data_IF_502404906895
#
_entry.id   IF_502404906895
#
_cell.length_a   1.000
_cell.length_b   1.000
_cell.length_c   1.000
_cell.angle_alpha   90.00
_cell.angle_beta   90.00
_cell.angle_gamma   90.00
#
_symmetry.space_group_name_H-M   'P 1'
#
loop_
_entity.id
_entity.type
_entity.pdbx_description
1 polymer ?
#
# COMPACT_ATOMS: atom_id res chain seq x y z
N UNK A 1 28.07 -19.31 -17.99
CA UNK A 1 29.07 -18.74 -17.14
C UNK A 1 28.97 -17.38 -17.18
N UNK A 2 29.74 -16.62 -17.94
CA UNK A 2 30.57 -15.09 -18.34
C UNK A 2 29.36 -14.29 -18.14
N UNK A 3 28.35 -14.32 -18.71
CA UNK A 3 26.61 -13.55 -18.91
C UNK A 3 26.60 -13.37 -17.65
N UNK A 4 26.02 -14.94 -16.62
CA UNK A 4 25.59 -14.93 -15.50
C UNK A 4 26.48 -14.06 -14.08
N UNK A 5 27.63 -14.13 -14.46
CA UNK A 5 28.70 -13.72 -13.82
C UNK A 5 28.42 -12.08 -13.68
N UNK A 6 29.00 -11.58 -14.90
CA UNK A 6 28.73 -9.87 -14.98
C UNK A 6 27.15 -9.48 -14.60
N UNK A 7 26.30 -10.45 -14.76
CA UNK A 7 25.02 -9.92 -14.35
C UNK A 7 25.26 -10.24 -12.96
N UNK A 8 25.68 -11.23 -12.37
CA UNK A 8 25.58 -10.91 -10.96
C UNK A 8 26.22 -9.77 -10.06
N UNK A 9 27.39 -9.33 -11.21
CA UNK A 9 28.29 -8.34 -9.86
C UNK A 9 27.57 -7.01 -10.53
N UNK A 10 26.76 -6.69 -11.81
CA UNK A 10 25.98 -5.60 -12.09
C UNK A 10 24.55 -5.65 -10.75
N UNK A 11 23.93 -6.39 -10.48
CA UNK A 11 23.20 -6.88 -8.95
C UNK A 11 23.54 -6.97 -7.67
N UNK A 12 24.87 -6.59 -7.44
CA UNK A 12 25.84 -6.56 -6.61
C UNK A 12 25.80 -5.13 -6.02
N UNK A 13 26.27 -4.48 -7.33
CA UNK A 13 26.86 -2.69 -7.20
C UNK A 13 25.71 -2.09 -7.31
N UNK A 14 24.73 -2.47 -7.91
CA UNK A 14 23.30 -1.43 -8.18
C UNK A 14 22.68 -1.73 -6.28
N UNK A 15 22.88 -2.94 -6.14
CA UNK A 15 21.83 -3.39 -4.34
C UNK A 15 22.75 -2.88 -3.68
N UNK A 16 24.03 -2.68 -3.26
CA UNK A 16 24.75 -1.90 -2.47
C UNK A 16 24.90 -0.46 -2.86
N UNK A 17 24.46 0.42 -3.63
CA UNK A 17 24.23 1.42 -4.73
C UNK A 17 22.96 1.87 -3.70
N UNK A 18 22.03 1.36 -3.70
CA UNK A 18 20.13 1.52 -3.37
C UNK A 18 20.48 1.50 -1.97
N UNK A 19 20.98 0.47 -1.34
CA UNK A 19 21.44 0.26 0.37
C UNK A 19 22.17 1.57 0.92
N UNK A 20 23.24 1.88 0.66
CA UNK A 20 23.77 2.81 0.70
C UNK A 20 22.82 4.33 0.62
N UNK A 21 22.05 4.63 -0.71
CA UNK A 21 21.55 5.58 -0.42
C UNK A 21 20.12 5.71 -0.03
N UNK A 22 19.96 4.43 0.13
CA UNK A 22 18.65 4.51 1.24
C UNK A 22 19.02 4.63 2.86
N UNK A 23 20.38 4.69 3.38
CA UNK A 23 21.01 4.79 4.38
C UNK A 23 21.11 6.04 4.86
N UNK A 24 22.16 6.78 3.75
CA UNK A 24 22.44 8.11 3.86
C UNK A 24 21.08 8.92 4.26
N UNK A 25 19.79 8.38 3.02
CA UNK A 25 18.76 9.59 3.17
C UNK A 25 17.80 9.39 4.81
N UNK A 26 17.67 7.85 4.84
CA UNK A 26 17.26 7.59 6.30
C UNK A 26 17.01 8.04 7.28
N UNK A 27 18.69 8.45 7.34
CA UNK A 27 19.12 9.79 8.74
C UNK A 27 18.38 10.52 9.07
N UNK A 28 17.85 11.18 7.62
CA UNK A 28 17.24 12.46 7.62
C UNK A 28 15.67 12.17 7.67
N UNK A 29 14.88 11.68 6.55
CA UNK A 29 13.79 10.90 6.73
C UNK A 29 13.26 9.50 6.41
N UNK A 30 13.03 8.99 7.09
CA UNK A 30 13.08 7.08 6.63
C UNK A 30 11.29 7.20 6.03
N UNK A 31 10.99 7.88 5.99
CA UNK A 31 9.09 7.63 4.94
C UNK A 31 9.17 8.43 3.47
N UNK A 32 10.62 8.76 3.11
CA UNK A 32 11.17 9.32 1.67
C UNK A 32 10.44 8.41 0.70
N UNK A 33 9.85 8.83 -0.37
CA UNK A 33 9.61 7.98 -1.37
C UNK A 33 10.54 6.99 -1.82
N UNK A 34 11.29 7.53 -2.24
CA UNK A 34 12.71 6.70 -2.68
C UNK A 34 12.95 4.95 -1.53
N UNK A 35 13.07 5.84 -0.05
CA UNK A 35 13.34 4.40 0.70
C UNK A 35 12.23 3.15 0.47
N UNK A 36 10.79 3.56 0.03
CA UNK A 36 9.91 2.83 0.33
C UNK A 36 10.15 2.04 -1.40
N UNK A 37 10.60 3.19 -2.16
CA UNK A 37 10.63 2.24 -3.40
C UNK A 37 11.79 1.21 -3.59
N UNK A 38 12.96 1.80 -2.58
CA UNK A 38 14.07 0.54 -2.63
C UNK A 38 14.04 -0.46 -2.16
N UNK A 39 13.52 -0.35 -0.86
CA UNK A 39 12.51 -1.83 -0.16
C UNK A 39 11.75 -2.61 -1.00
N UNK A 40 10.89 -1.69 -1.78
CA UNK A 40 10.40 -2.68 -2.53
C UNK A 40 11.18 -3.27 -3.66
N UNK A 41 11.86 -2.20 -4.53
CA UNK A 41 12.60 -2.89 -5.75
C UNK A 41 13.52 -3.93 -5.46
N UNK A 42 14.16 -4.01 -3.69
CA UNK A 42 15.23 -5.18 -3.49
C UNK A 42 14.18 -6.46 -3.13
N UNK A 43 13.37 -6.61 -2.48
CA UNK A 43 12.56 -7.73 -2.28
C UNK A 43 11.53 -8.30 -3.44
N UNK A 44 11.13 -7.36 -4.31
CA UNK A 44 10.24 -7.96 -5.30
C UNK A 44 10.98 -8.41 -6.73
N UNK A 45 11.70 -6.99 -7.00
CA UNK A 45 12.83 -7.06 -7.88
C UNK A 45 13.78 -8.27 -7.86
N UNK A 46 15.01 -7.53 -7.27
CA UNK A 46 16.06 -7.62 -6.94
C UNK A 46 16.29 -8.87 -7.17
N UNK A 47 15.44 -9.36 -5.93
CA UNK A 47 15.70 -10.81 -4.82
C UNK A 47 14.78 -11.89 -6.34
N UNK A 48 13.45 -11.19 -7.32
CA UNK A 48 12.77 -12.48 -7.98
C UNK A 48 14.11 -12.57 -9.30
N UNK A 49 14.84 -11.40 -9.54
CA UNK A 49 16.53 -11.62 -10.73
C UNK A 49 17.18 -12.37 -9.88
N UNK A 50 17.25 -12.41 -8.88
CA UNK A 50 18.71 -13.19 -8.44
C UNK A 50 17.94 -14.71 -8.23
N UNK A 51 16.46 -14.82 -8.15
CA UNK A 51 16.18 -16.21 -7.79
C UNK A 51 15.88 -17.03 -9.25
N UNK A 52 15.59 -16.36 -10.32
CA UNK A 52 15.38 -16.83 -11.47
C UNK A 52 16.66 -17.21 -12.32
N UNK A 53 17.76 -16.51 -11.78
CA UNK A 53 19.66 -16.70 -12.80
C UNK A 53 20.10 -17.62 -12.06
N UNK A 54 19.79 -18.15 -10.54
CA UNK A 54 20.50 -18.98 -9.89
C UNK A 54 19.53 -20.42 -9.75
N UNK A 55 17.93 -20.43 -9.60
CA UNK A 55 17.30 -21.48 -9.84
C UNK A 55 16.92 -22.19 -10.85
N UNK A 56 17.84 -23.06 -11.24
CA UNK A 56 17.28 -23.24 -12.57
C UNK A 56 16.03 -24.45 -12.82
N UNK A 57 15.45 -25.16 -11.50
CA UNK A 57 14.52 -25.66 -11.61
C UNK A 57 12.95 -25.10 -11.62
N UNK A 58 13.19 -23.64 -11.63
CA UNK A 58 11.77 -22.53 -11.76
C UNK A 58 11.37 -22.79 -13.01
N UNK A 59 11.93 -23.13 -14.11
CA UNK A 59 11.09 -23.28 -15.25
C UNK A 59 10.05 -24.47 -15.28
N UNK A 60 9.92 -25.16 -13.96
CA UNK A 60 8.77 -26.47 -14.46
C UNK A 60 7.40 -25.71 -13.88
N UNK A 61 7.41 -24.58 -12.71
CA UNK A 61 6.53 -24.40 -11.97
C UNK A 61 5.14 -23.92 -12.74
N UNK A 62 5.58 -23.48 -13.50
CA UNK A 62 4.49 -22.72 -14.22
C UNK A 62 3.89 -23.87 -15.80
N UNK A 63 2.62 -24.18 -15.19
CA UNK A 63 2.49 -25.29 -16.01
C UNK A 63 1.00 -24.92 -16.97
N UNK A 64 2.09 -23.84 -18.03
CA UNK A 64 0.87 -23.51 -19.40
C UNK A 64 1.64 -24.73 -19.98
N UNK A 65 0.05 -26.09 -20.04
CA UNK A 65 0.14 -26.41 -21.30
C UNK A 65 1.71 -27.42 -21.61
N UNK A 66 2.28 -27.97 -20.28
CA UNK A 66 3.09 -29.03 -20.85
C UNK A 66 4.56 -29.02 -21.36
N UNK A 67 4.89 -27.44 -21.67
CA UNK A 67 5.91 -27.37 -22.71
C UNK A 67 7.14 -26.51 -21.85
N UNK A 68 8.50 -27.12 -21.41
CA UNK A 68 9.40 -27.39 -20.75
C UNK A 68 9.25 -25.26 -21.60
N UNK A 69 8.99 -24.40 -20.27
CA UNK A 69 9.74 -22.89 -20.57
C UNK A 69 11.05 -22.48 -20.23
N UNK A 70 11.64 -22.36 -21.46
CA UNK A 70 13.01 -22.01 -22.15
C UNK A 70 12.79 -20.43 -22.13
N UNK A 71 12.85 -20.09 -20.91
CA UNK A 71 13.30 -18.20 -21.13
C UNK A 71 14.98 -17.56 -22.12
N UNK A 72 13.76 -17.46 -22.94
CA UNK A 72 14.88 -17.01 -24.22
C UNK A 72 15.38 -15.79 -24.19
N UNK A 73 15.19 -14.94 -23.00
CA UNK A 73 15.43 -13.72 -23.00
C UNK A 73 15.61 -13.56 -21.16
N UNK A 74 16.06 -14.33 -20.17
CA UNK A 74 15.90 -13.86 -19.11
C UNK A 74 16.89 -12.54 -18.73
N UNK A 75 18.41 -12.72 -19.56
CA UNK A 75 19.20 -11.87 -19.26
C UNK A 75 18.90 -10.04 -19.74
N UNK A 76 17.76 -10.12 -20.37
CA UNK A 76 17.54 -9.04 -21.18
C UNK A 76 16.22 -8.36 -20.45
N UNK A 77 15.69 -9.01 -20.27
CA UNK A 77 14.35 -8.71 -18.90
C UNK A 77 14.90 -8.17 -17.75
N UNK A 78 15.89 -9.38 -16.73
CA UNK A 78 16.63 -8.93 -16.04
C UNK A 78 17.54 -7.66 -16.05
N UNK A 79 18.31 -7.13 -17.20
CA UNK A 79 18.94 -6.16 -17.33
C UNK A 79 17.95 -4.81 -17.46
N UNK A 80 17.42 -4.82 -18.06
CA UNK A 80 16.02 -3.81 -18.56
C UNK A 80 15.10 -3.32 -17.19
N UNK A 81 14.87 -4.83 -16.35
CA UNK A 81 14.39 -3.94 -14.95
C UNK A 81 15.55 -3.38 -13.94
N UNK A 82 16.64 -3.51 -14.07
CA UNK A 82 17.51 -2.89 -13.47
C UNK A 82 18.02 -1.82 -13.99
N UNK A 83 17.42 -1.23 -15.25
CA UNK A 83 17.52 -0.06 -15.42
C UNK A 83 16.51 0.64 -15.48
N UNK A 84 15.31 0.21 -15.46
CA UNK A 84 14.03 0.97 -14.38
C UNK A 84 14.31 1.04 -13.20
N UNK A 85 14.87 0.44 -12.63
CA UNK A 85 15.19 0.64 -11.20
C UNK A 85 16.08 1.85 -10.82
N UNK A 86 17.23 1.58 -11.55
CA UNK A 86 18.46 3.26 -11.99
C UNK A 86 17.58 4.30 -12.55
N UNK A 87 16.50 4.54 -13.17
CA UNK A 87 16.14 5.68 -13.55
C UNK A 87 14.78 5.83 -12.66
N UNK A 88 14.51 5.17 -11.99
CA UNK A 88 13.42 5.82 -10.56
C UNK A 88 14.55 6.42 -9.88
N UNK A 89 15.89 6.08 -9.51
CA UNK A 89 16.63 6.76 -8.20
C UNK A 89 17.00 7.96 -9.07
N UNK A 90 17.00 7.94 -10.55
CA UNK A 90 17.81 9.08 -11.12
C UNK A 90 16.93 10.09 -11.15
N UNK A 91 15.10 9.79 -11.47
CA UNK A 91 14.32 10.74 -11.06
C UNK A 91 14.01 10.75 -10.12
N UNK A 92 14.41 10.79 -9.22
CA UNK A 92 14.40 11.11 -7.58
C UNK A 92 15.14 12.32 -6.88
N UNK A 93 16.41 11.43 -7.73
CA UNK A 93 17.71 12.34 -7.22
C UNK A 93 17.64 14.11 -8.37
N UNK A 94 17.30 14.09 -9.39
CA UNK A 94 17.20 15.15 -10.48
C UNK A 94 15.83 15.83 -9.88
N UNK A 95 15.06 15.10 -8.78
CA UNK A 95 13.97 16.36 -8.63
C UNK A 95 14.38 17.16 -6.64
N UNK A 96 14.88 16.15 -6.69
CA UNK A 96 15.73 16.36 -5.14
C UNK A 96 16.74 17.50 -4.83
N UNK A 97 17.55 17.38 -6.34
CA UNK A 97 18.53 18.40 -6.29
C UNK A 97 17.47 20.03 -7.17
N UNK A 98 16.10 19.97 -7.26
CA UNK A 98 15.91 21.38 -7.76
C UNK A 98 15.39 22.24 -6.02
N UNK A 99 15.08 21.41 -4.91
CA UNK A 99 14.32 21.79 -3.79
C UNK A 99 15.48 22.07 -2.89
N UNK A 100 15.80 23.32 -2.68
CA UNK A 100 16.00 23.93 -1.68
C UNK A 100 15.42 24.26 -0.53
N UNK A 101 16.37 23.25 0.44
CA UNK A 101 15.92 22.96 2.07
C UNK A 101 15.33 24.29 2.38
N UNK A 102 14.03 24.13 2.51
CA UNK A 102 13.30 25.14 3.69
C UNK A 102 13.40 24.85 5.11
N UNK A 103 13.91 25.31 5.94
CA UNK A 103 14.34 24.46 7.36
C UNK A 103 13.00 23.53 7.76
N UNK A 104 12.80 22.24 8.14
CA UNK A 104 11.79 21.74 8.59
C UNK A 104 11.82 22.11 9.88
N UNK A 105 11.36 23.56 9.99
CA UNK A 105 10.19 23.54 10.92
C UNK A 105 9.24 22.69 11.02
N UNK A 106 8.98 22.08 12.30
CA UNK A 106 7.99 20.66 12.13
C UNK A 106 6.74 21.90 12.45
N UNK A 107 5.13 21.26 12.03
CA UNK A 107 4.00 21.64 12.18
C UNK A 107 4.09 20.70 13.99
N UNK A 108 4.48 21.50 14.38
CA UNK A 108 3.67 21.34 16.11
C UNK A 108 2.65 21.21 16.16
N UNK A 109 2.00 19.64 16.16
CA UNK A 109 0.75 19.55 16.60
C UNK A 109 0.45 20.51 17.86
N UNK A 110 0.33 21.72 17.81
CA UNK A 110 -0.16 22.17 18.62
C UNK A 110 -1.46 21.40 19.20
N UNK A 111 -1.55 21.09 19.72
CA UNK A 111 -2.89 20.03 20.95
C UNK A 111 -2.95 20.74 21.74
N UNK A 112 -2.57 21.55 22.04
CA UNK A 112 -2.95 23.04 23.02
C UNK A 112 -4.32 22.73 24.01
N UNK A 113 -5.67 22.12 22.97
CA UNK A 113 -6.63 22.53 23.74
C UNK A 113 -7.48 21.33 24.46
N UNK A 114 -7.97 21.00 25.44
CA UNK A 114 -8.23 19.88 25.83
C UNK A 114 -9.98 19.66 24.60
N UNK A 115 -10.47 20.43 23.63
CA UNK A 115 -11.25 20.27 23.03
C UNK A 115 -10.83 19.22 22.14
N UNK A 116 -9.03 19.62 21.39
CA UNK A 116 -8.76 18.71 20.11
C UNK A 116 -8.86 17.15 20.78
N UNK A 117 -8.57 17.30 22.01
CA UNK A 117 -7.99 15.93 23.05
C UNK A 117 -9.27 15.46 22.80
N UNK A 118 -10.64 15.77 23.48
CA UNK A 118 -11.98 15.21 23.17
C UNK A 118 -13.01 15.05 22.10
N UNK A 119 -12.09 15.93 20.64
CA UNK A 119 -13.12 15.37 19.16
C UNK A 119 -12.21 13.99 19.22
N UNK A 120 -10.71 14.24 19.11
CA UNK A 120 -10.31 13.10 18.54
C UNK A 120 -10.58 11.90 19.47
N UNK A 121 -10.92 11.92 20.85
CA UNK A 121 -11.47 10.38 21.68
C UNK A 121 -12.82 10.17 21.18
N UNK A 122 -13.88 11.12 20.70
CA UNK A 122 -15.30 11.13 20.36
C UNK A 122 -15.02 10.56 19.01
N UNK A 123 -14.01 10.94 18.41
CA UNK A 123 -14.21 10.08 16.86
C UNK A 123 -13.53 8.56 16.94
N UNK A 124 -12.85 8.99 17.75
CA UNK A 124 -12.36 7.40 18.09
C UNK A 124 -13.29 6.25 18.37
N UNK A 125 -13.69 6.94 19.08
CA UNK A 125 -15.16 5.88 19.84
C UNK A 125 -16.25 5.79 18.73
N UNK A 126 -16.50 6.62 17.98
CA UNK A 126 -17.73 6.50 17.09
C UNK A 126 -16.98 5.67 15.81
N UNK A 127 -15.63 5.73 15.65
CA UNK A 127 -14.89 4.79 14.57
C UNK A 127 -15.11 3.16 14.80
N UNK A 128 -14.82 3.13 16.47
CA UNK A 128 -14.76 1.67 17.13
C UNK A 128 -16.42 1.37 17.23
N UNK A 129 -17.14 1.89 17.26
CA UNK A 129 -18.23 1.62 17.35
C UNK A 129 -18.80 1.13 15.79
N UNK A 130 -18.74 2.30 14.58
CA UNK A 130 -18.75 1.59 13.38
C UNK A 130 -18.79 0.10 13.31
N UNK A 131 -17.07 -0.11 13.60
CA UNK A 131 -16.01 -1.37 13.33
C UNK A 131 -16.77 -2.87 13.99
N UNK A 132 -17.07 -2.27 15.59
CA UNK A 132 -18.28 -3.20 15.98
C UNK A 132 -19.29 -4.18 15.14
N UNK A 133 -20.05 -2.63 14.82
CA UNK A 133 -21.78 -2.85 14.03
C UNK A 133 -20.93 -3.78 12.84
N UNK A 134 -20.12 -3.38 12.07
CA UNK A 134 -19.67 -3.92 10.90
C UNK A 134 -19.31 -5.56 11.30
N UNK A 135 -18.08 -5.84 12.55
CA UNK A 135 -18.23 -7.31 12.76
C UNK A 135 -19.17 -7.54 12.50
N UNK A 136 -20.14 -7.30 13.60
CA UNK A 136 -21.07 -8.22 13.50
C UNK A 136 -21.96 -8.21 11.93
N UNK A 137 -22.13 -7.24 11.09
CA UNK A 137 -22.28 -7.73 9.69
C UNK A 137 -21.93 -8.78 9.22
N UNK A 138 -20.03 -8.96 9.58
CA UNK A 138 -19.68 -9.39 8.61
C UNK A 138 -20.28 -10.92 9.33
N UNK A 139 -19.93 -11.16 10.44
CA UNK A 139 -20.31 -12.93 10.92
C UNK A 139 -22.03 -12.87 10.83
N UNK A 140 -22.77 -12.28 10.56
CA UNK A 140 -24.33 -12.25 10.08
C UNK A 140 -24.35 -12.97 8.39
N UNK A 141 -23.45 -12.04 7.72
CA UNK A 141 -23.06 -13.12 6.09
C UNK A 141 -22.09 -13.86 6.71
N UNK A 142 -21.15 -14.22 7.02
CA UNK A 142 -20.71 -15.48 7.16
C UNK A 142 -21.41 -15.92 6.91
N UNK A 143 -22.44 -16.33 8.50
CA UNK A 143 -23.46 -17.44 8.51
C UNK A 143 -23.86 -18.11 7.81
N UNK A 144 -24.98 -16.67 6.99
CA UNK A 144 -25.92 -16.93 5.89
C UNK A 144 -25.07 -17.74 4.72
N UNK A 145 -23.91 -18.04 4.68
CA UNK A 145 -22.98 -18.35 3.59
C UNK A 145 -22.59 -19.75 3.90
N UNK A 146 -22.93 -20.57 5.53
CA UNK A 146 -22.43 -21.85 5.62
C UNK A 146 -21.17 -21.76 6.88
N UNK A 147 -21.47 -20.90 7.11
CA UNK A 147 -20.54 -20.25 8.88
C UNK A 147 -18.81 -20.27 8.66
N UNK A 148 -18.24 -20.19 9.81
CA UNK A 148 -16.52 -19.32 9.80
C UNK A 148 -16.16 -20.66 8.95
N UNK A 149 -15.82 -21.90 9.49
CA UNK A 149 -15.56 -23.39 8.71
C UNK A 149 -15.74 -22.91 7.52
N UNK A 150 -17.16 -23.02 6.89
CA UNK A 150 -16.93 -23.07 5.15
C UNK A 150 -16.31 -21.64 5.04
N UNK A 151 -16.16 -20.55 5.19
CA UNK A 151 -15.33 -19.19 5.01
C UNK A 151 -13.91 -19.52 5.09
N UNK A 152 -13.45 -20.40 6.33
CA UNK A 152 -12.14 -20.34 6.21
C UNK A 152 -11.47 -21.40 5.49
N UNK A 153 -12.12 -22.23 5.02
CA UNK A 153 -12.24 -23.63 3.89
C UNK A 153 -11.96 -22.81 2.46
N UNK A 154 -12.66 -21.62 2.00
CA UNK A 154 -13.13 -21.06 0.49
C UNK A 154 -12.14 -19.64 0.88
N UNK A 155 -11.46 -19.16 1.85
CA UNK A 155 -10.90 -17.93 2.15
C UNK A 155 -10.21 -17.40 0.66
N UNK A 156 -9.52 -19.01 -0.06
CA UNK A 156 -8.97 -18.50 -1.70
C UNK A 156 -9.87 -17.51 -2.68
N UNK A 157 -11.10 -17.86 -2.27
CA UNK A 157 -12.09 -17.88 -3.16
C UNK A 157 -12.74 -16.48 -2.52
N UNK A 158 -12.20 -15.56 -1.86
CA UNK A 158 -12.98 -14.72 -0.66
C UNK A 158 -13.54 -13.30 -1.98
N UNK A 159 -12.88 -13.25 -2.87
CA UNK A 159 -13.20 -12.33 -4.22
C UNK A 159 -14.67 -12.60 -4.43
N UNK A 160 -15.21 -13.95 -4.72
CA UNK A 160 -16.03 -14.61 -5.13
C UNK A 160 -17.33 -13.91 -4.39
N UNK A 161 -16.78 -14.94 -2.79
CA UNK A 161 -17.45 -14.51 -1.54
C UNK A 161 -18.22 -12.95 -1.53
N UNK A 162 -17.22 -12.00 -1.29
CA UNK A 162 -17.90 -10.63 -1.55
C UNK A 162 -18.44 -10.27 -2.28
N UNK A 163 -18.04 -10.35 -3.40
CA UNK A 163 -18.51 -10.05 -4.50
C UNK A 163 -20.27 -10.41 -4.40
N UNK A 164 -20.90 -11.45 -3.84
CA UNK A 164 -22.26 -10.87 -2.69
C UNK A 164 -22.43 -9.83 -2.11
N UNK A 165 -21.63 -9.54 -1.63
CA UNK A 165 -21.56 -8.31 -0.65
C UNK A 165 -21.07 -7.15 -0.60
N UNK A 166 -20.49 -6.40 -2.01
CA UNK A 166 -19.54 -5.57 -1.92
C UNK A 166 -19.78 -4.38 -1.18
N UNK A 167 -20.81 -3.99 -1.26
CA UNK A 167 -20.77 -2.81 0.19
C UNK A 167 -20.27 -3.09 1.37
N UNK A 168 -20.47 -4.47 1.62
CA UNK A 168 -20.26 -5.09 3.53
C UNK A 168 -18.77 -4.63 3.43
N UNK A 169 -18.05 -5.25 2.22
CA UNK A 169 -16.39 -5.28 1.79
C UNK A 169 -15.86 -3.88 2.21
N UNK A 170 -16.69 -2.60 0.53
CA UNK A 170 -15.92 -1.26 0.91
C UNK A 170 -15.98 -0.90 2.22
N UNK A 171 -17.25 -0.91 2.68
CA UNK A 171 -17.47 -0.40 3.99
C UNK A 171 -16.35 -0.41 5.10
N UNK A 172 -16.06 -1.83 5.01
CA UNK A 172 -14.75 -2.27 5.80
C UNK A 172 -13.57 -1.82 5.40
N UNK A 173 -13.40 -1.85 4.16
CA UNK A 173 -12.30 -1.62 3.74
C UNK A 173 -11.89 0.47 4.08
N UNK A 174 -13.08 0.91 4.34
CA UNK A 174 -13.26 2.66 4.19
C UNK A 174 -12.51 2.81 5.92
N UNK A 175 -13.64 2.28 6.29
CA UNK A 175 -13.02 1.97 8.31
C UNK A 175 -11.96 1.88 8.74
N UNK A 176 -11.63 0.53 7.75
CA UNK A 176 -10.18 0.36 8.23
C UNK A 176 -8.93 1.44 8.29
N UNK A 177 -8.98 2.47 6.99
CA UNK A 177 -8.50 3.08 6.82
C UNK A 177 -8.46 4.64 8.10
N UNK A 178 -9.73 4.62 8.03
CA UNK A 178 -10.41 5.99 8.90
C UNK A 178 -9.32 5.44 10.46
N UNK A 179 -10.16 4.27 10.88
CA UNK A 179 -9.52 3.96 12.19
C UNK A 179 -7.94 3.68 12.26
N UNK A 180 -7.30 3.47 11.44
CA UNK A 180 -5.34 3.66 11.07
C UNK A 180 -5.56 5.21 11.53
N UNK A 181 -5.80 5.76 10.54
CA UNK A 181 -5.55 7.32 11.05
C UNK A 181 -5.80 7.70 12.40
N UNK A 182 -7.15 7.48 13.14
CA UNK A 182 -7.33 7.58 14.25
C UNK A 182 -6.19 7.26 15.48
N UNK A 183 -5.97 6.08 15.48
CA UNK A 183 -5.01 5.08 15.75
C UNK A 183 -3.74 5.91 15.90
N UNK A 184 -3.44 6.26 14.72
CA UNK A 184 -1.69 6.67 13.98
C UNK A 184 -1.51 8.28 15.05
N UNK A 185 -3.03 9.48 14.90
CA UNK A 185 -3.53 10.36 15.59
C UNK A 185 -2.81 10.58 17.23
N UNK A 186 -3.83 9.77 17.73
CA UNK A 186 -3.50 8.72 18.92
C UNK A 186 -2.32 8.58 19.19
N UNK A 187 -1.46 7.76 19.05
CA UNK A 187 0.07 7.32 19.16
C UNK A 187 0.54 8.80 18.86
N UNK A 188 0.63 9.81 18.21
CA UNK A 188 0.97 10.70 18.00
C UNK A 188 1.27 11.91 19.34
N UNK A 189 -0.43 11.69 19.95
CA UNK A 189 -0.39 12.90 21.04
C UNK A 189 -0.13 11.93 22.78
N UNK A 190 -0.05 10.30 22.47
CA UNK A 190 0.78 9.86 23.01
C UNK A 190 2.08 9.95 23.08
N UNK A 191 3.02 9.91 22.07
CA UNK A 191 3.93 10.28 21.93
C UNK A 191 4.66 11.82 22.80
N UNK A 192 3.66 12.47 22.68
CA UNK A 192 3.91 13.98 23.10
C UNK A 192 3.53 14.01 24.37
N UNK A 193 2.29 13.82 24.67
CA UNK A 193 1.69 14.24 26.25
C UNK A 193 1.23 12.94 27.33
N UNK A 194 2.03 12.85 28.46
CA UNK A 194 1.00 11.81 29.32
C UNK A 194 -0.33 11.75 29.15
N UNK A 195 -0.77 10.72 29.21
CA UNK A 195 -2.31 10.09 29.18
C UNK A 195 -2.40 9.39 29.89
N UNK A 196 -4.04 9.30 30.05
CA UNK A 196 -4.06 8.52 31.55
C UNK A 196 -5.01 7.13 30.93
N UNK A 197 -4.37 6.16 31.52
CA UNK A 197 -4.60 4.65 31.21
C UNK A 197 -5.73 4.07 30.46
N UNK A 198 -7.09 4.85 30.37
CA UNK A 198 -8.25 4.96 29.59
C UNK A 198 -8.45 4.64 28.59
N UNK A 199 -7.16 6.54 28.47
CA UNK A 199 -7.07 6.40 26.55
C UNK A 199 -6.04 5.52 26.31
N UNK A 200 -5.22 5.16 26.48
CA UNK A 200 -3.96 4.07 25.94
C UNK A 200 -5.03 2.78 25.93
N UNK A 201 -6.03 2.12 27.06
CA UNK A 201 -6.70 1.22 26.29
C UNK A 201 -7.40 1.48 25.28
N UNK A 202 -8.21 2.70 25.04
CA UNK A 202 -9.05 2.53 23.92
C UNK A 202 -8.15 2.61 22.44
N UNK A 203 -6.95 3.30 22.42
CA UNK A 203 -6.12 2.78 21.42
C UNK A 203 -5.78 1.22 21.23
N UNK A 204 -5.35 0.42 22.09
CA UNK A 204 -5.00 -0.62 21.89
C UNK A 204 -6.45 -1.46 21.36
N UNK A 205 -7.60 -1.18 22.09
CA UNK A 205 -8.88 -1.87 21.69
C UNK A 205 -9.58 -1.61 20.10
N UNK A 206 -8.90 -0.24 19.69
CA UNK A 206 -9.37 -0.07 18.05
C UNK A 206 -7.94 -0.46 17.68
N UNK A 207 -6.81 -0.63 17.72
CA UNK A 207 -5.76 -1.69 17.17
C UNK A 207 -6.84 -3.05 16.85
N UNK A 208 -7.04 -3.33 18.16
CA UNK A 208 -7.56 -4.78 17.64
C UNK A 208 -8.89 -5.07 16.95
N UNK A 209 -9.21 -4.10 16.91
CA UNK A 209 -10.44 -4.50 16.00
C UNK A 209 -10.07 -4.12 14.45
N UNK A 210 -9.27 -3.10 14.13
CA UNK A 210 -8.55 -2.85 12.61
C UNK A 210 -7.97 -4.72 12.22
N UNK A 211 -7.06 -5.21 13.28
CA UNK A 211 -6.59 -5.87 13.12
C UNK A 211 -7.39 -7.35 12.83
N UNK A 212 -8.42 -7.61 13.81
CA UNK A 212 -9.40 -8.26 13.51
C UNK A 212 -10.40 -8.65 12.34
N UNK A 213 -10.68 -7.28 11.74
CA UNK A 213 -11.24 -6.96 10.51
C UNK A 213 -10.59 -7.30 9.24
N UNK A 214 -9.26 -6.81 9.35
CA UNK A 214 -8.10 -7.02 8.39
C UNK A 214 -8.21 -8.62 8.08
N UNK A 215 -7.62 -9.49 9.31
CA UNK A 215 -7.30 -11.04 9.12
C UNK A 215 -9.12 -11.26 8.87
N UNK A 216 -9.86 -11.35 9.22
CA UNK A 216 -11.45 -11.56 9.19
C UNK A 216 -11.72 -11.17 7.55
N UNK A 217 -11.81 -10.32 6.73
CA UNK A 217 -11.69 -10.19 5.53
C UNK A 217 -10.21 -11.33 4.71
N UNK A 218 -9.60 -11.55 5.32
CA UNK A 218 -8.50 -12.19 4.36
C UNK A 218 -7.49 -11.14 3.94
N UNK A 219 -7.58 -9.86 4.02
CA UNK A 219 -7.02 -9.14 3.44
C UNK A 219 -5.97 -8.17 4.46
N UNK A 220 -5.25 -9.20 4.30
CA UNK A 220 -3.30 -8.95 4.44
C UNK A 220 -2.71 -8.01 4.33
N UNK A 221 -2.56 -7.39 3.21
CA UNK A 221 -2.07 -6.64 2.54
C UNK A 221 -2.86 -5.03 3.58
N UNK A 222 -4.22 -5.14 3.79
CA UNK A 222 -4.46 -4.07 4.99
C UNK A 222 -4.00 -3.85 5.98
N UNK A 223 -3.45 -5.05 6.96
CA UNK A 223 -2.63 -5.14 7.84
C UNK A 223 -1.53 -3.83 7.53
N UNK A 224 -0.78 -4.32 6.59
CA UNK A 224 0.75 -3.55 6.56
C UNK A 224 0.44 -2.35 6.23
N UNK A 225 -0.77 -2.15 5.45
CA UNK A 225 -1.71 -0.26 5.28
C UNK A 225 -1.88 0.22 6.69
N UNK A 226 -2.31 -0.74 7.40
CA UNK A 226 -2.20 0.04 8.79
C UNK A 226 -1.31 0.72 9.38
N UNK A 227 -0.38 -0.47 9.05
CA UNK A 227 0.75 -0.15 10.36
C UNK A 227 1.86 0.73 9.84
N UNK A 228 1.73 0.83 8.51
CA UNK A 228 2.22 2.41 7.28
C UNK A 228 1.51 3.94 7.87
N UNK A 229 0.56 3.25 7.39
CA UNK A 229 -0.56 4.37 8.03
C UNK A 229 -0.25 5.29 9.32
N UNK A 230 -0.07 4.30 10.38
CA UNK A 230 0.22 4.24 11.56
C UNK A 230 1.58 5.04 11.86
N UNK A 231 2.69 4.60 11.56
CA UNK A 231 3.70 4.69 11.50
C UNK A 231 4.28 5.87 10.89
N UNK A 232 3.55 6.60 9.98
CA UNK A 232 3.88 8.10 8.91
C UNK A 232 2.72 9.11 9.88
N UNK A 233 1.88 8.75 10.43
CA UNK A 233 1.41 9.42 11.32
C UNK A 233 2.14 10.13 12.45
N UNK A 234 2.70 9.07 13.20
CA UNK A 234 3.25 9.27 14.77
C UNK A 234 4.87 9.56 14.31
N UNK A 235 5.39 9.19 13.36
CA UNK A 235 6.82 10.24 12.53
C UNK A 235 6.82 11.57 12.56
N UNK A 236 5.28 11.91 11.95
CA UNK A 236 5.59 13.24 11.58
C UNK A 236 4.98 14.03 11.96
N UNK A 237 3.83 13.82 12.85
CA UNK A 237 2.61 14.29 13.56
C UNK A 237 2.93 13.98 15.12
N UNK A 238 4.36 12.92 15.41
CA UNK A 238 4.41 12.70 16.92
C UNK A 238 6.17 12.91 17.20
N UNK A 239 6.30 12.09 18.12
CA UNK A 239 7.84 11.96 17.61
C UNK A 239 8.81 11.25 16.79
N UNK A 240 9.49 11.50 16.07
CA UNK A 240 10.15 11.22 14.93
C UNK A 240 10.56 9.77 15.25
N UNK A 241 10.77 9.32 14.40
CA UNK A 241 10.76 7.84 14.36
C UNK A 241 12.25 7.55 13.88
N UNK A 242 13.48 7.50 15.10
CA UNK A 242 14.89 7.31 15.00
C UNK A 242 14.93 5.77 14.61
N UNK A 243 15.72 5.83 13.42
CA UNK A 243 15.87 4.16 13.07
C UNK A 243 17.33 4.17 13.21
N UNK A 244 17.04 3.03 14.74
CA UNK A 244 18.14 1.82 15.38
C UNK A 244 18.20 0.17 14.96
N UNK A 245 19.01 0.21 15.26
CA UNK A 245 19.43 -1.40 14.87
C UNK A 245 18.20 -2.30 15.21
N UNK A 246 18.14 -2.11 16.48
CA UNK A 246 16.85 -2.89 17.05
C UNK A 246 15.68 -2.87 16.81
N UNK A 247 15.39 -1.62 16.29
CA UNK A 247 13.55 -1.31 15.72
C UNK A 247 13.65 -2.20 14.14
N UNK A 248 14.65 -1.74 13.51
CA UNK A 248 15.19 -2.19 12.19
C UNK A 248 14.76 -3.72 12.29
N UNK A 249 15.60 -4.65 12.91
CA UNK A 249 15.45 -5.88 13.30
C UNK A 249 14.02 -6.56 14.04
N UNK A 250 13.58 -5.44 14.63
CA UNK A 250 11.82 -6.26 15.12
C UNK A 250 10.85 -5.99 13.90
N UNK A 251 10.93 -5.01 12.90
CA UNK A 251 10.51 -5.17 11.66
C UNK A 251 10.84 -5.76 11.01
N UNK A 252 12.21 -6.35 10.80
CA UNK A 252 12.41 -7.63 9.91
C UNK A 252 11.73 -9.10 10.67
N UNK A 253 12.23 -9.01 11.84
CA UNK A 253 11.37 -10.35 12.33
C UNK A 253 10.17 -10.32 12.30
N UNK A 254 9.03 -9.38 12.89
CA UNK A 254 7.88 -9.11 12.24
C UNK A 254 7.47 -9.32 11.22
N UNK A 255 7.86 -8.73 9.76
CA UNK A 255 7.40 -9.45 8.69
C UNK A 255 7.97 -10.57 8.03
N UNK A 256 9.10 -11.40 8.45
CA UNK A 256 9.49 -12.97 8.25
C UNK A 256 7.94 -13.31 9.31
N UNK A 257 7.85 -13.23 10.13
CA UNK A 257 6.67 -13.69 10.87
C UNK A 257 5.56 -13.68 10.05
N UNK A 258 5.30 -12.37 9.90
CA UNK A 258 4.22 -12.27 9.00
C UNK A 258 4.08 -13.05 7.85
N UNK A 259 5.18 -13.15 7.10
CA UNK A 259 5.04 -14.04 5.83
C UNK A 259 4.14 -15.41 6.10
N UNK A 260 5.24 -16.51 7.09
CA UNK A 260 5.49 -17.88 7.56
C UNK A 260 3.74 -17.59 7.94
N UNK A 261 3.20 -16.39 8.66
CA UNK A 261 1.47 -16.94 9.35
C UNK A 261 0.59 -16.63 7.76
N UNK A 262 0.81 -15.95 7.05
CA UNK A 262 0.22 -15.50 5.79
C UNK A 262 0.30 -16.96 4.87
N UNK A 263 0.97 -17.94 5.13
CA UNK A 263 1.45 -18.89 4.25
C UNK A 263 0.61 -20.01 5.02
N UNK A 264 1.06 -20.23 6.06
CA UNK A 264 -0.17 -21.19 7.21
C UNK A 264 -1.48 -20.86 6.63
N UNK A 265 -2.08 -19.46 6.25
CA UNK A 265 -3.58 -19.80 6.31
C UNK A 265 -4.02 -19.36 5.05
N UNK A 266 -3.42 -19.73 3.86
CA UNK A 266 -3.18 -20.21 2.59
C UNK A 266 -4.22 -21.21 2.22
N UNK A 267 -3.89 -22.59 3.04
CA UNK A 267 -4.30 -23.96 2.74
C UNK A 267 -3.67 -23.88 1.28
N UNK A 268 -2.51 -23.91 0.61
CA UNK A 268 -2.18 -24.75 -0.29
C UNK A 268 -1.51 -25.66 -0.53
N UNK A 269 -2.30 -26.87 -0.89
CA UNK A 269 -1.62 -28.10 -0.88
C UNK A 269 0.49 -27.70 -0.72
N UNK A 270 0.79 -27.86 0.59
CA UNK A 270 2.00 -27.78 0.84
C UNK A 270 3.21 -29.24 0.24
N UNK A 271 2.94 -29.12 -1.19
CA UNK A 271 4.73 -29.93 -1.76
C UNK A 271 5.71 -29.80 -0.20
N UNK A 272 5.33 -31.76 0.40
CA UNK A 272 6.14 -31.10 1.22
C UNK A 272 7.89 -31.25 0.75
N UNK A 273 7.76 -31.39 0.20
CA UNK A 273 9.36 -31.32 -1.00
C UNK A 273 10.04 -29.83 -1.08
N UNK A 274 9.38 -28.68 -1.05
CA UNK A 274 9.57 -27.66 -1.34
C UNK A 274 11.10 -27.27 -0.18
N UNK A 275 11.60 -26.27 -0.72
CA UNK A 275 13.04 -25.92 0.11
C UNK A 275 12.19 -24.63 1.10
N UNK A 276 12.97 -24.11 1.88
CA UNK A 276 12.29 -23.41 3.13
C UNK A 276 12.30 -22.47 2.18
N UNK A 277 13.67 -21.75 1.31
CA UNK A 277 13.64 -20.61 0.23
C UNK A 277 12.32 -20.69 -0.83
N UNK A 278 11.97 -21.36 -1.30
CA UNK A 278 10.81 -22.05 -1.88
C UNK A 278 9.68 -21.38 -1.59
N UNK A 279 9.45 -22.11 -0.56
CA UNK A 279 7.88 -21.68 0.58
C UNK A 279 8.40 -20.21 0.76
N UNK A 280 9.04 -19.74 1.23
CA UNK A 280 9.46 -18.36 1.30
C UNK A 280 8.80 -17.28 -0.18
N UNK A 281 9.94 -17.88 -1.20
CA UNK A 281 9.40 -17.26 -2.77
C UNK A 281 7.95 -17.51 -2.71
N UNK A 282 7.25 -18.87 -2.85
CA UNK A 282 5.89 -18.56 -3.28
C UNK A 282 5.03 -18.02 -2.31
N UNK A 283 5.94 -17.63 -0.92
CA UNK A 283 5.05 -16.76 0.17
C UNK A 283 4.11 -15.07 -0.35
N UNK A 284 5.82 -14.72 -0.86
CA UNK A 284 5.94 -13.50 -1.28
C UNK A 284 4.61 -13.10 -2.46
N UNK A 285 4.00 -14.53 -3.66
CA UNK A 285 3.35 -14.43 -4.77
C UNK A 285 3.93 -13.23 -5.77
N UNK A 286 5.53 -13.44 -5.71
CA UNK A 286 5.99 -12.17 -6.40
C UNK A 286 6.94 -12.90 -7.84
N UNK A 287 6.48 -12.46 -8.16
CA UNK A 287 7.62 -12.62 -9.54
C UNK A 287 7.52 -11.75 -10.77
N UNK A 288 7.81 -10.31 -10.43
CA UNK A 288 7.33 -8.99 -11.17
C UNK A 288 8.16 -9.38 -13.09
N UNK A 289 9.19 -9.91 -12.75
CA UNK A 289 10.32 -10.32 -13.57
C UNK A 289 9.43 -11.82 -14.37
N UNK A 290 9.07 -12.95 -13.68
CA UNK A 290 7.92 -13.89 -14.31
C UNK A 290 6.88 -13.89 -15.17
N UNK A 291 6.39 -13.17 -14.75
CA UNK A 291 5.26 -11.86 -14.86
C UNK A 291 5.53 -11.36 -16.47
N UNK A 292 6.62 -10.90 -16.96
CA UNK A 292 7.31 -10.48 -18.10
C UNK A 292 7.88 -11.34 -19.02
N UNK A 293 8.39 -12.40 -18.44
CA UNK A 293 9.05 -13.27 -19.18
C UNK A 293 7.76 -13.97 -19.63
N UNK A 294 6.37 -14.46 -18.89
CA UNK A 294 5.37 -15.07 -19.25
C UNK A 294 4.94 -14.04 -20.75
N UNK A 295 4.87 -12.82 -20.61
CA UNK A 295 4.45 -12.07 -21.33
C UNK A 295 5.19 -12.35 -22.88
N UNK A 296 5.91 -12.32 -22.81
CA UNK A 296 7.41 -12.20 -23.99
C UNK A 296 7.14 -13.43 -24.73
N UNK A 297 7.12 -14.59 -23.58
CA UNK A 297 6.96 -16.00 -24.30
C UNK A 297 5.64 -16.25 -25.01
N UNK A 298 4.55 -15.47 -24.40
CA UNK A 298 3.24 -15.51 -25.25
C UNK A 298 2.87 -14.37 -26.20
N UNK A 299 4.36 -13.73 -26.54
CA UNK A 299 4.12 -12.76 -27.66
C UNK A 299 3.17 -11.96 -27.19
N UNK A 300 2.68 -11.42 -25.86
CA UNK A 300 1.70 -10.47 -25.32
C UNK A 300 2.23 -9.13 -24.96
N UNK A 301 3.40 -8.71 -25.57
CA UNK A 301 4.33 -7.47 -24.99
C UNK A 301 3.73 -6.37 -26.35
N UNK A 302 3.29 -5.12 -25.41
CA UNK A 302 2.77 -4.08 -26.12
C UNK A 302 1.40 -4.58 -26.94
N UNK A 303 0.64 -5.72 -26.86
CA UNK A 303 -0.88 -5.92 -27.50
C UNK A 303 -1.77 -4.82 -26.84
N UNK A 304 -1.83 -4.42 -25.48
CA UNK A 304 -2.28 -3.93 -24.66
C UNK A 304 -2.75 -2.08 -24.99
N UNK A 305 -1.64 -2.05 -25.68
CA UNK A 305 -1.57 0.07 -26.61
C UNK A 305 -1.88 0.71 -25.21
N UNK A 306 -1.97 0.27 -23.91
CA UNK A 306 -2.36 1.71 -23.22
C UNK A 306 -3.48 1.58 -22.40
N UNK A 307 -4.61 0.43 -23.22
CA UNK A 307 -5.77 0.26 -22.67
C UNK A 307 -5.94 0.16 -20.90
N UNK A 308 -4.87 -0.76 -20.49
CA UNK A 308 -4.91 -1.17 -18.83
C UNK A 308 -4.79 0.12 -17.79
N UNK A 309 -3.68 0.74 -18.70
CA UNK A 309 -3.08 2.37 -17.89
C UNK A 309 -4.26 2.98 -17.59
N UNK A 310 -5.02 3.16 -18.89
CA UNK A 310 -6.36 4.31 -19.43
C UNK A 310 -7.11 3.90 -18.13
N UNK A 311 -7.29 2.31 -18.27
CA UNK A 311 -8.48 2.17 -17.27
C UNK A 311 -8.52 1.96 -15.93
N UNK A 312 -6.94 2.23 -15.68
CA UNK A 312 -6.67 3.08 -14.47
C UNK A 312 -6.72 4.34 -14.09
N UNK A 313 -6.54 5.14 -14.85
CA UNK A 313 -6.94 6.57 -14.90
C UNK A 313 -8.41 6.68 -14.58
N UNK A 314 -9.19 5.82 -15.37
CA UNK A 314 -10.38 6.10 -15.17
C UNK A 314 -11.21 4.99 -13.98
N UNK A 315 -10.03 4.50 -13.58
CA UNK A 315 -11.12 3.53 -12.07
C UNK A 315 -11.64 4.14 -10.86
N UNK A 316 -11.72 5.38 -10.97
CA UNK A 316 -12.42 6.26 -9.88
C UNK A 316 -14.13 6.18 -10.31
N UNK A 317 -14.17 6.12 -11.74
CA UNK A 317 -15.30 6.19 -12.06
C UNK A 317 -16.15 5.08 -11.75
N UNK A 318 -17.42 5.32 -10.87
CA UNK A 318 -18.13 3.93 -10.59
C UNK A 318 -18.55 3.25 -11.62
N UNK A 319 -18.63 1.85 -11.82
CA UNK A 319 -19.24 1.10 -12.90
C UNK A 319 -20.74 1.47 -13.13
N UNK A 320 -21.38 2.00 -11.85
CA UNK A 320 -23.32 2.29 -12.44
C UNK A 320 -23.24 3.40 -13.60
N UNK A 321 -22.19 4.09 -13.48
CA UNK A 321 -21.93 5.43 -14.55
C UNK A 321 -22.04 4.86 -16.37
N UNK A 322 -20.67 3.66 -16.22
CA UNK A 322 -20.57 3.14 -17.13
C UNK A 322 -21.54 2.31 -17.73
N UNK A 323 -22.88 1.75 -17.03
CA UNK A 323 -23.61 1.28 -17.11
C UNK A 323 -25.03 2.24 -17.52
N UNK A 324 -24.88 3.17 -17.10
CA UNK A 324 -25.88 4.33 -17.45
C UNK A 324 -26.17 4.64 -18.88
N UNK A 325 -24.68 4.22 -19.43
CA UNK A 325 -24.11 4.65 -21.00
C UNK A 325 -24.48 3.51 -22.04
N UNK A 326 -24.51 2.28 -21.27
CA UNK A 326 -24.31 0.69 -22.07
C UNK A 326 -22.72 0.35 -22.34
N UNK A 327 -22.22 1.06 -21.34
CA UNK A 327 -20.95 0.10 -21.60
C UNK A 327 -20.40 0.01 -19.95
N UNK A 328 -19.46 -1.21 -20.37
CA UNK A 328 -18.69 -1.95 -19.40
C UNK A 328 -17.52 -1.15 -18.85
N UNK A 329 -17.05 -1.47 -17.61
CA UNK A 329 -16.11 -0.59 -16.76
C UNK A 329 -14.78 -1.75 -17.69
N UNK A 330 -14.04 -0.28 -18.05
CA UNK A 330 -12.71 -1.24 -18.62
C UNK A 330 -11.82 -2.00 -17.46
N UNK A 331 -11.13 -3.39 -17.73
CA UNK A 331 -10.77 -4.24 -16.72
C UNK A 331 -9.38 -3.66 -16.11
N UNK A 332 -9.10 -3.59 -15.16
CA UNK A 332 -7.45 -3.20 -14.74
C UNK A 332 -6.69 -4.38 -15.46
N UNK A 333 -5.23 -4.01 -15.39
CA UNK A 333 -3.97 -4.52 -15.93
C UNK A 333 -4.09 -6.17 -15.19
N UNK A 334 -4.23 -6.40 -13.68
CA UNK A 334 -4.19 -7.95 -13.36
C UNK A 334 -4.78 -8.79 -14.05
N UNK A 335 -6.55 -7.98 -13.81
CA UNK A 335 -7.82 -8.73 -14.06
C UNK A 335 -7.44 -9.25 -15.57
N UNK A 336 -6.95 -8.11 -16.58
CA UNK A 336 -6.66 -8.53 -18.05
C UNK A 336 -5.63 -9.59 -18.31
N UNK A 337 -4.45 -9.55 -17.49
CA UNK A 337 -3.45 -10.74 -17.68
C UNK A 337 -4.08 -11.63 -17.55
N UNK A 338 -4.62 -11.72 -15.90
CA UNK A 338 -5.32 -12.86 -15.25
C UNK A 338 -6.24 -13.78 -16.21
N UNK A 339 -7.39 -13.02 -16.88
CA UNK A 339 -8.10 -13.75 -18.26
C UNK A 339 -7.28 -13.86 -19.48
N UNK A 340 -6.21 -13.21 -19.29
CA UNK A 340 -5.64 -13.55 -20.86
C UNK A 340 -4.78 -14.85 -20.61
N UNK A 341 -3.82 -15.23 -19.10
CA UNK A 341 -2.64 -16.03 -19.27
C UNK A 341 -3.29 -17.53 -18.20
N UNK A 342 -3.94 -16.73 -17.16
CA UNK A 342 -4.74 -17.89 -16.02
C UNK A 342 -6.59 -18.01 -16.26
N UNK A 343 -6.88 -18.22 -17.46
CA UNK A 343 -8.36 -17.88 -17.38
C UNK A 343 -9.23 -19.14 -16.83
N UNK A 344 -8.50 -20.48 -16.20
CA UNK A 344 -8.79 -21.29 -15.05
C UNK A 344 -8.95 -20.88 -14.21
N UNK A 345 -7.82 -20.07 -13.43
CA UNK A 345 -8.19 -19.63 -11.94
C UNK A 345 -9.28 -18.35 -12.05
N UNK A 346 -9.44 -17.25 -13.23
CA UNK A 346 -10.39 -16.85 -13.07
C UNK A 346 -12.02 -16.82 -13.25
N UNK A 347 -11.88 -18.35 -14.34
CA UNK A 347 -13.39 -18.65 -13.74
C UNK A 347 -13.78 -18.75 -12.87
N UNK A 348 -12.97 -19.74 -12.31
CA UNK A 348 -13.14 -20.31 -10.58
C UNK A 348 -13.42 -19.95 -9.52
N UNK A 349 -12.37 -19.01 -9.73
CA UNK A 349 -12.19 -17.91 -8.32
C UNK A 349 -12.55 -16.49 -8.51
N UNK A 350 -12.17 -16.02 -9.50
CA UNK A 350 -12.26 -14.03 -9.82
C UNK A 350 -11.44 -13.80 -9.24
N UNK A 351 -10.40 -14.49 -8.98
CA UNK A 351 -8.89 -14.16 -8.71
C UNK A 351 -7.81 -13.86 -9.28
N UNK A 352 -7.36 -12.29 -8.61
CA UNK A 352 -6.33 -11.67 -9.98
C UNK A 352 -4.96 -12.18 -9.68
N UNK A 353 -3.97 -12.10 -10.84
CA UNK A 353 -2.73 -12.50 -10.27
C UNK A 353 -2.17 -10.31 -10.53
N UNK A 354 -0.81 -10.43 -9.41
CA UNK A 354 -0.47 -9.34 -9.29
C UNK A 354 0.35 -9.47 -10.86
N UNK A 355 0.02 -8.42 -11.38
CA UNK A 355 1.38 -8.65 -12.65
C UNK A 355 2.64 -7.45 -12.43
N UNK A 356 2.35 -6.65 -11.73
CA UNK A 356 2.81 -5.28 -11.55
C UNK A 356 3.42 -4.43 -12.49
N UNK A 357 4.19 -3.13 -12.26
CA UNK A 357 4.13 -2.06 -12.74
C UNK A 357 4.89 -2.10 -14.29
N UNK A 358 6.24 -3.58 -13.60
CA UNK A 358 7.01 -4.04 -15.22
C UNK A 358 5.99 -4.27 -15.90
N UNK A 359 5.23 -5.38 -15.02
CA UNK A 359 4.66 -6.55 -16.40
C UNK A 359 3.78 -5.75 -16.93
N UNK A 360 2.89 -4.57 -16.34
CA UNK A 360 2.13 -3.91 -16.57
C UNK A 360 2.75 -3.12 -17.58
N UNK A 361 3.52 -2.61 -17.48
CA UNK A 361 4.45 -1.69 -18.77
C UNK A 361 4.61 -2.34 -19.99
N UNK A 362 5.20 -3.90 -19.71
CA UNK A 362 5.37 -4.67 -20.60
C UNK A 362 4.06 -5.10 -21.53
N UNK A 363 2.90 -5.33 -20.78
CA UNK A 363 1.68 -5.56 -21.29
C UNK A 363 1.22 -4.67 -22.40
N UNK A 364 1.11 -3.27 -22.02
CA UNK A 364 0.66 -1.66 -22.80
C UNK A 364 1.59 -1.41 -23.51
N UNK A 365 3.08 -1.67 -23.68
CA UNK A 365 4.05 -0.85 -23.95
C UNK A 365 5.78 -2.06 -24.78
N UNK A 366 6.06 -1.25 -25.66
CA UNK A 366 7.34 -2.04 -25.45
C UNK A 366 8.37 -1.64 -24.58
N UNK A 367 9.73 -2.38 -24.08
CA UNK A 367 10.27 -2.26 -23.53
C UNK A 367 10.96 -1.33 -23.26
N UNK A 368 11.06 -0.57 -24.58
CA UNK A 368 11.85 0.83 -24.30
C UNK A 368 11.22 2.03 -23.67
N UNK A 369 9.66 1.42 -23.55
CA UNK A 369 8.95 2.88 -22.67
C UNK A 369 9.49 3.20 -21.34
N UNK A 370 9.49 1.68 -20.71
CA UNK A 370 9.74 1.61 -19.14
C UNK A 370 10.41 1.94 -18.38
N UNK A 371 11.99 2.46 -18.81
CA UNK A 371 12.84 2.97 -18.11
C UNK A 371 11.93 4.93 -18.28
N UNK A 372 11.71 5.03 -19.08
CA UNK A 372 11.04 6.64 -19.16
C UNK A 372 10.28 6.73 -17.93
N UNK A 373 9.24 6.03 -18.13
CA UNK A 373 8.12 5.88 -16.68
C UNK A 373 8.61 5.62 -15.34
N UNK A 374 9.64 5.24 -15.02
CA UNK A 374 10.35 4.84 -13.89
C UNK A 374 10.47 6.05 -13.55
N UNK A 375 11.63 6.24 -14.51
CA UNK A 375 12.29 8.17 -13.98
C UNK A 375 11.49 8.61 -14.07
N UNK A 376 10.30 9.05 -14.84
CA UNK A 376 8.73 9.58 -14.29
C UNK A 376 8.16 9.63 -12.87
N UNK A 377 8.09 8.97 -12.47
CA UNK A 377 7.42 8.39 -11.37
C UNK A 377 8.17 8.51 -9.97
N UNK A 378 10.05 8.20 -10.39
CA UNK A 378 10.87 8.91 -9.48
C UNK A 378 10.04 10.25 -9.30
N UNK A 379 10.81 11.09 -10.38
CA UNK A 379 10.78 12.87 -10.19
C UNK A 379 9.22 13.00 -9.75
N UNK A 380 7.92 11.95 -10.08
CA UNK A 380 6.79 12.57 -9.57
C UNK A 380 6.78 12.36 -7.90
N UNK A 381 6.70 11.37 -7.78
CA UNK A 381 7.08 11.34 -6.04
C UNK A 381 7.79 11.56 -5.37
N UNK A 382 8.91 12.25 -5.87
CA UNK A 382 10.18 13.27 -5.21
C UNK A 382 9.42 14.98 -5.06
N UNK A 383 8.49 15.16 -6.03
CA UNK A 383 8.04 16.32 -6.25
C UNK A 383 6.81 16.31 -5.05
N UNK A 384 6.24 15.48 -5.04
CA UNK A 384 4.80 15.16 -4.29
C UNK A 384 5.28 15.22 -2.91
N UNK A 385 6.70 14.73 -2.50
CA UNK A 385 7.01 14.67 -0.90
C UNK A 385 7.99 16.44 -0.66
N UNK A 386 7.97 16.69 -1.61
CA UNK A 386 8.91 17.95 -1.33
C UNK A 386 7.65 19.45 -1.26
N UNK A 387 6.49 18.89 -1.93
CA UNK A 387 5.67 19.68 -1.52
C UNK A 387 4.79 19.35 -0.65
N UNK A 388 4.60 18.70 -0.36
CA UNK A 388 3.63 17.91 0.84
C UNK A 388 4.67 18.23 2.09
N UNK A 389 5.53 17.83 1.95
CA UNK A 389 6.45 17.49 3.16
C UNK A 389 7.36 18.57 3.38
N UNK A 390 8.13 18.96 2.40
CA UNK A 390 9.11 19.72 2.73
C UNK A 390 8.78 21.11 3.00
N UNK A 391 7.75 21.51 2.08
CA UNK A 391 7.13 22.99 1.89
C UNK A 391 5.66 22.93 2.95
N UNK A 392 5.21 22.25 3.32
CA UNK A 392 4.38 22.12 4.25
C UNK A 392 3.18 22.35 3.57
N UNK A 393 3.28 23.00 2.17
CA UNK A 393 1.89 23.61 1.58
C UNK A 393 0.44 23.61 2.13
N UNK A 394 -0.09 21.95 2.39
CA UNK A 394 -0.84 21.65 2.61
C UNK A 394 -1.41 21.59 4.04
N UNK A 395 -0.14 21.91 5.02
CA UNK A 395 -0.13 21.63 6.35
C UNK A 395 -0.27 19.99 7.02
N UNK A 396 -1.99 19.93 7.91
CA UNK A 396 -2.04 18.63 8.21
C UNK A 396 -2.24 17.85 7.06
N UNK A 397 -3.17 18.21 6.34
CA UNK A 397 -4.16 17.75 4.92
C UNK A 397 -2.97 16.90 4.19
N UNK A 398 -1.69 18.13 4.15
CA UNK A 398 -0.74 17.38 3.10
C UNK A 398 0.30 15.72 3.44
N UNK A 399 -0.03 15.77 4.72
CA UNK A 399 0.76 14.61 5.28
C UNK A 399 -0.20 13.77 5.86
N UNK A 400 -1.68 13.94 5.76
CA UNK A 400 -2.41 12.67 5.73
C UNK A 400 -2.46 12.37 4.18
N UNK A 401 -2.39 12.95 3.00
CA UNK A 401 -2.87 12.78 1.46
C UNK A 401 -1.02 11.71 1.48
N UNK A 402 0.08 12.44 1.99
CA UNK A 402 1.42 11.92 1.84
C UNK A 402 1.40 10.58 2.13
N UNK A 403 0.44 10.19 3.05
CA UNK A 403 0.79 8.26 3.61
C UNK A 403 -0.34 7.91 2.64
N UNK A 404 -1.16 8.30 1.82
CA UNK A 404 -1.47 7.45 0.84
C UNK A 404 -0.92 7.43 -0.87
N UNK A 405 0.19 8.62 -0.67
CA UNK A 405 1.17 8.22 -1.74
C UNK A 405 2.32 7.37 -1.21
N UNK A 406 2.67 7.00 -0.11
CA UNK A 406 3.50 5.80 0.54
C UNK A 406 3.15 4.66 -0.24
N UNK A 407 2.05 4.80 0.67
CA UNK A 407 1.24 2.98 -0.28
C UNK A 407 1.06 2.99 -1.18
N UNK A 408 0.91 3.94 -2.22
CA UNK A 408 0.29 3.83 -3.66
C UNK A 408 1.89 3.52 -4.29
N UNK A 409 3.04 3.61 -3.69
CA UNK A 409 3.79 3.24 -4.57
C UNK A 409 4.03 1.75 -4.34
N UNK A 410 4.00 1.07 -3.04
CA UNK A 410 3.65 -0.24 -3.02
C UNK A 410 2.75 -1.08 -3.76
N UNK A 411 1.22 -0.22 -3.80
CA UNK A 411 0.50 -1.05 -5.11
C UNK A 411 0.62 -0.97 -6.40
N UNK A 412 1.49 0.41 -6.60
CA UNK A 412 1.65 0.45 -8.00
C UNK A 412 3.36 -0.34 -8.14
N UNK A 413 4.00 -0.55 -7.62
CA UNK A 413 5.17 -1.69 -8.16
C UNK A 413 5.02 -3.07 -7.68
N UNK A 414 3.87 -3.71 -6.94
CA UNK A 414 3.70 -4.85 -6.98
C UNK A 414 2.25 -5.31 -7.55
N UNK A 415 1.03 -4.12 -7.79
CA UNK A 415 -0.22 -4.64 -8.49
C UNK A 415 -0.01 -4.27 -10.13
N UNK A 416 -1.11 -3.26 -10.06
CA UNK A 416 -1.47 -2.31 -11.01
C UNK A 416 -1.99 -1.09 -11.02
N UNK A 417 -1.85 -0.44 -11.88
CA UNK A 417 -2.67 0.79 -12.35
C UNK A 417 -3.60 1.01 -11.81
N UNK A 418 -4.48 0.30 -12.55
CA UNK A 418 -6.26 0.46 -12.09
C UNK A 418 -6.41 0.09 -9.91
N UNK A 419 -5.57 -0.91 -9.71
CA UNK A 419 -5.74 -1.08 -8.03
C UNK A 419 -5.20 0.28 -7.55
N UNK A 420 -4.35 0.85 -7.76
CA UNK A 420 -3.44 1.87 -7.36
C UNK A 420 -4.16 3.05 -7.18
N UNK A 421 -4.87 3.39 -8.88
CA UNK A 421 -5.50 4.70 -8.45
C UNK A 421 -6.82 4.35 -7.88
N UNK A 422 -7.59 3.40 -7.92
CA UNK A 422 -8.42 3.22 -6.85
C UNK A 422 -8.19 2.93 -5.35
N UNK A 423 -7.60 2.38 -4.97
CA UNK A 423 -7.04 2.56 -3.71
C UNK A 423 -6.85 3.94 -3.44
N UNK A 424 -6.01 4.76 -3.97
CA UNK A 424 -5.32 6.01 -3.82
C UNK A 424 -6.59 7.00 -3.81
N UNK A 425 -7.98 6.81 -4.36
CA UNK A 425 -9.27 7.12 -4.39
C UNK A 425 -9.83 7.22 -3.33
N UNK A 426 -10.01 5.98 -3.05
CA UNK A 426 -10.91 5.59 -1.40
C UNK A 426 -10.15 6.43 -0.09
N UNK A 427 -8.82 5.86 -0.52
CA UNK A 427 -7.77 6.91 0.61
C UNK A 427 -7.93 8.39 0.54
N UNK A 428 -7.76 9.06 -0.30
CA UNK A 428 -7.83 10.87 -0.37
C UNK A 428 -9.39 10.76 0.24
N UNK A 429 -10.25 9.78 -0.30
CA UNK A 429 -11.86 10.71 -0.15
C UNK A 429 -11.99 10.22 1.58
N UNK A 430 -11.42 9.26 2.31
CA UNK A 430 -11.39 8.68 3.49
C UNK A 430 -10.67 10.04 4.72
N UNK A 431 -9.40 10.65 3.67
CA UNK A 431 -8.49 11.79 4.25
C UNK A 431 -9.48 12.88 4.22
N UNK A 432 -10.26 13.13 3.25
CA UNK A 432 -10.79 14.69 3.27
C UNK A 432 -12.10 14.72 3.93
N UNK A 433 -13.11 13.44 3.45
CA UNK A 433 -14.12 13.22 5.14
C UNK A 433 -13.70 13.29 6.45
N UNK A 434 -12.38 12.96 6.74
CA UNK A 434 -12.05 12.96 8.04
C UNK A 434 -11.49 14.42 8.85
N UNK A 435 -10.88 14.86 7.62
CA UNK A 435 -10.19 16.51 7.69
C UNK A 435 -11.74 17.21 7.76
N UNK A 436 -12.64 17.04 6.92
CA UNK A 436 -14.18 17.64 6.99
C UNK A 436 -14.59 17.65 7.94
N UNK A 437 -14.41 16.44 8.82
CA UNK A 437 -15.65 16.03 10.24
C UNK A 437 -13.89 17.19 11.33
N UNK A 438 -13.07 17.48 11.46
CA UNK A 438 -12.35 17.49 12.37
C UNK A 438 -12.57 19.07 12.28
N UNK A 439 -12.83 20.06 11.14
CA UNK A 439 -12.59 21.08 10.84
C UNK A 439 -13.97 21.64 11.00
N UNK A 440 -15.03 20.78 10.60
CA UNK A 440 -16.14 21.68 10.91
C UNK A 440 -16.43 21.32 13.02
N UNK A 441 -15.92 20.25 13.73
CA UNK A 441 -16.15 20.12 14.80
C UNK A 441 -15.09 21.23 15.58
N UNK A 442 -13.40 21.95 14.73
CA UNK A 442 -13.32 23.10 15.54
C UNK A 442 -13.82 24.56 15.20
N UNK A 443 -14.54 24.56 13.95
CA UNK A 443 -15.14 25.53 13.99
C UNK A 443 -16.38 25.85 15.04
N UNK A 444 -17.07 24.98 14.85
CA UNK A 444 -18.27 24.75 16.64
C UNK A 444 -18.26 25.24 17.61
N UNK A 445 -16.84 25.07 17.86
CA UNK A 445 -16.00 25.43 19.78
C UNK A 445 -15.66 26.90 19.53
N UNK A 446 -15.14 27.54 18.35
CA UNK A 446 -14.85 28.55 17.96
C UNK A 446 -16.02 29.66 18.49
N UNK A 447 -17.01 29.33 17.65
CA UNK A 447 -18.56 30.18 18.06
C UNK A 447 -18.68 29.73 19.39
N UNK A 448 -19.00 28.96 19.94
CA UNK A 448 -19.34 28.87 21.64
C UNK A 448 -18.11 29.35 22.20
N UNK A 449 -16.90 29.30 22.10
CA UNK A 449 -16.32 30.08 22.79
C UNK A 449 -16.15 31.19 22.61
N UNK A 450 -16.49 32.19 21.99
CA UNK A 450 -16.51 33.74 21.21
C UNK A 450 -18.00 34.06 21.84
N UNK A 451 -18.76 33.19 22.12
CA UNK A 451 -20.25 33.58 22.81
C UNK A 451 -20.25 33.65 24.39
N UNK A 452 -19.63 32.54 24.47
CA UNK A 452 -19.27 32.64 26.06
C UNK A 452 -18.54 33.69 27.02
N UNK A 453 -17.33 34.71 25.84
CA UNK A 453 -16.99 35.75 25.98
C UNK A 453 -17.33 36.60 26.01
N UNK A 454 -18.89 37.22 25.03
CA UNK A 454 -19.43 38.21 24.69
C UNK A 454 -20.91 37.81 25.95
N UNK A 455 -20.57 36.96 26.58
CA UNK A 455 -21.79 37.05 27.58
C UNK A 455 -21.42 37.35 28.40
N UNK A 456 -20.21 36.97 28.77
CA UNK A 456 -19.17 37.28 30.36
C UNK A 456 -19.08 38.82 30.36
N UNK A 457 -18.30 39.48 28.62
CA UNK A 457 -18.07 41.30 28.76
C UNK A 457 -19.55 41.60 29.08
N UNK A 458 -20.67 41.34 28.31
CA UNK A 458 -21.95 41.87 29.12
C UNK A 458 -22.53 41.49 30.23
N UNK A 459 -22.06 41.14 30.97
CA UNK A 459 -21.77 41.34 32.40
C UNK A 459 -20.99 41.90 33.31
N UNK A 460 -20.26 41.32 32.79
CA UNK A 460 -18.93 42.77 33.49
C UNK A 460 -19.44 44.23 33.32
N UNK A 461 -19.99 44.60 32.05
CA UNK A 461 -20.49 46.21 32.36
C UNK A 461 -21.40 46.23 32.98
N UNK A 462 -22.61 45.63 33.42
CA UNK A 462 -23.68 46.08 33.96
C UNK A 462 -23.66 45.93 35.83
N UNK A 463 -22.51 45.64 36.02
CA UNK A 463 -21.58 45.70 37.35
C UNK A 463 -20.90 46.56 37.41
#
# INVERSE_FOLDING_TARGET
>A
MFLSFLMGLLIFLVTVSIIGYIVVLARKDVFQPIITAGVIFIVFYIFDIVYILFDEKETNRFPLSGSNFYYSNVYGISFVTIICIVMWFIGDFLANRKSKVVGQDRIELRIDSDTKFRFVLAFSTATAGVMLVQLLMFFKFINSIGGLAYYYEHIADRALIFSQNTMLYASIQLTTVIGSIAVGYFLAIISIRKTNFIFKTSVISLIMLIMSLSLLTGARANILKSIIIILVIVNYLGKKIKLNFKLVTSFLILGILFVVFAQQTRNVEVNTNESSIDKLYNGVEISQINNVMILDHANLIGVEKGKTVLAGLLSFVPSSIYEQFGAEKPPGGNQEFTKTMWFQRWDRAKSEVALGLLGELAFNFNYYLMPFVFLILGIVYRTLYNFMIKKQRMGVLGYIIYIGLIWSIFQLLRGDFYNTVNNLTIYVLACLVTFALIQFTIKKDKKKVAKTKLVSHRISRNI
#
